data_IF_717553383940
#
_entry.id   IF_717553383940
#
_cell.length_a   1.000
_cell.length_b   1.000
_cell.length_c   1.000
_cell.angle_alpha   90.00
_cell.angle_beta   90.00
_cell.angle_gamma   90.00
#
_symmetry.space_group_name_H-M   'P 1'
#
loop_
_entity.id
_entity.type
_entity.pdbx_description
1 polymer ?
#
# COMPACT_ATOMS: atom_id res chain seq x y z
N UNK A 1 9.05 -32.62 7.54
CA UNK A 1 7.49 -31.97 7.32
C UNK A 1 7.51 -30.32 7.14
N UNK A 2 6.85 -30.31 6.03
CA UNK A 2 6.82 -28.72 5.33
C UNK A 2 5.49 -28.59 6.18
N UNK A 3 5.58 -28.13 7.37
CA UNK A 3 4.14 -27.18 7.41
C UNK A 3 3.25 -26.06 6.51
N UNK A 4 2.49 -26.10 5.99
CA UNK A 4 1.84 -25.48 5.13
C UNK A 4 0.76 -24.86 5.92
N UNK A 5 1.01 -23.46 6.03
CA UNK A 5 0.19 -22.53 6.64
C UNK A 5 -1.19 -22.16 6.26
N UNK A 6 -1.71 -22.18 6.61
CA UNK A 6 -3.79 -21.72 6.04
C UNK A 6 -3.17 -19.77 5.68
N UNK A 7 -3.65 -20.10 4.75
CA UNK A 7 -3.83 -18.51 3.89
C UNK A 7 -4.46 -17.45 4.71
N UNK A 8 -4.05 -16.21 5.42
CA UNK A 8 -5.05 -15.23 5.34
C UNK A 8 -6.42 -14.84 4.27
N UNK A 9 -7.29 -15.20 4.75
CA UNK A 9 -8.28 -14.58 3.56
C UNK A 9 -8.93 -12.74 4.44
N UNK A 10 -8.73 -12.20 2.89
CA UNK A 10 -9.17 -11.01 3.29
C UNK A 10 -10.32 -10.80 2.15
N UNK A 11 -11.46 -10.09 2.64
CA UNK A 11 -12.49 -9.21 2.09
C UNK A 11 -12.21 -8.30 0.60
N UNK A 12 -13.21 -7.87 -0.12
CA UNK A 12 -13.09 -7.10 -1.28
C UNK A 12 -12.73 -5.76 -1.03
N UNK A 13 -12.94 -5.55 0.53
CA UNK A 13 -12.76 -4.14 0.89
C UNK A 13 -12.30 -4.60 2.56
N UNK A 14 -10.96 -3.69 2.72
CA UNK A 14 -10.16 -4.06 4.15
C UNK A 14 -10.02 -2.66 4.73
N UNK A 15 -9.33 -2.57 5.84
CA UNK A 15 -8.68 -1.70 6.61
C UNK A 15 -7.37 -1.72 6.45
N UNK A 16 -6.36 -0.76 5.70
CA UNK A 16 -4.78 -0.79 5.64
C UNK A 16 -4.35 0.45 6.42
N UNK A 17 -2.83 0.05 7.00
CA UNK A 17 -2.42 0.91 7.22
C UNK A 17 -0.87 1.20 5.97
N UNK A 18 -0.53 2.46 5.63
CA UNK A 18 0.80 3.11 4.84
C UNK A 18 1.57 3.91 6.35
N UNK A 19 2.13 3.04 7.08
CA UNK A 19 2.85 4.10 8.24
C UNK A 19 3.91 4.98 7.81
N UNK A 20 4.90 4.72 6.63
CA UNK A 20 5.80 5.35 6.02
C UNK A 20 5.15 6.74 5.50
N UNK A 21 3.22 6.97 5.39
CA UNK A 21 3.03 7.85 4.58
C UNK A 21 2.60 8.35 5.77
N UNK A 22 2.43 8.06 6.85
CA UNK A 22 1.33 8.56 8.08
C UNK A 22 -0.32 8.22 8.30
N UNK A 23 -0.33 7.54 6.59
CA UNK A 23 -1.42 7.13 6.75
C UNK A 23 -1.95 5.77 7.48
N UNK A 24 -3.42 5.99 7.91
CA UNK A 24 -3.40 4.94 9.01
C UNK A 24 -5.23 4.68 8.84
N UNK A 25 -5.32 3.34 8.76
CA UNK A 25 -7.23 2.75 9.06
C UNK A 25 -8.04 3.41 7.89
N UNK A 26 -7.29 3.29 6.77
CA UNK A 26 -7.89 3.52 5.47
C UNK A 26 -8.48 2.38 4.94
N UNK A 27 -9.85 2.68 4.19
CA UNK A 27 -10.55 1.87 3.44
C UNK A 27 -9.62 1.32 1.65
N UNK A 28 -9.65 0.31 1.81
CA UNK A 28 -8.49 0.11 0.31
C UNK A 28 -9.23 -1.32 -0.36
N UNK A 29 -9.29 -1.32 -1.77
CA UNK A 29 -10.09 -2.28 -2.36
C UNK A 29 -9.12 -3.44 -2.61
N UNK A 30 -9.42 -4.66 -2.44
CA UNK A 30 -7.96 -5.91 -2.67
C UNK A 30 -9.03 -6.42 -3.82
N UNK A 31 -8.20 -5.82 -5.19
CA UNK A 31 -8.30 -5.81 -6.79
C UNK A 31 -7.70 -6.95 -7.05
N UNK A 32 -7.87 -8.20 -7.87
CA UNK A 32 -7.35 -9.08 -7.94
C UNK A 32 -7.44 -9.23 -9.47
N UNK A 33 -7.85 -8.04 -10.19
CA UNK A 33 -7.75 -7.83 -11.43
C UNK A 33 -6.67 -6.71 -11.95
N UNK A 34 -6.04 -6.76 -10.49
CA UNK A 34 -5.12 -4.98 -11.43
C UNK A 34 -3.90 -5.67 -11.16
N UNK A 35 -2.99 -5.06 -11.80
CA UNK A 35 -1.83 -5.71 -12.32
C UNK A 35 -0.67 -4.99 -10.91
N UNK A 36 -0.82 -4.13 -10.59
CA UNK A 36 -0.01 -2.62 -9.69
C UNK A 36 -1.48 -2.10 -8.39
N UNK A 37 -0.99 -1.72 -7.43
CA UNK A 37 -1.94 -0.72 -6.64
C UNK A 37 -1.87 0.70 -7.20
N UNK A 38 -2.49 1.15 -6.82
CA UNK A 38 -2.91 2.83 -6.54
C UNK A 38 -3.43 3.99 -6.25
N UNK A 39 -3.05 4.48 -6.31
CA UNK A 39 -3.32 5.47 -4.84
C UNK A 39 -3.54 7.11 -5.58
N UNK A 40 -4.70 6.89 -4.97
CA UNK A 40 -5.07 8.75 -5.42
C UNK A 40 -4.34 9.95 -4.67
N UNK A 41 -3.71 11.02 -5.50
CA UNK A 41 -2.94 11.78 -5.03
C UNK A 41 -2.85 13.11 -6.00
N UNK A 42 -2.98 14.22 -5.29
CA UNK A 42 -2.52 15.62 -5.89
C UNK A 42 -1.34 16.13 -5.18
N UNK A 43 -0.66 17.44 -6.32
CA UNK A 43 0.00 18.20 -6.04
C UNK A 43 1.47 17.12 -5.26
N UNK A 44 1.99 16.85 -6.77
CA UNK A 44 3.05 15.75 -6.25
C UNK A 44 4.31 16.51 -7.19
N UNK A 45 5.35 16.00 -6.39
CA UNK A 45 6.33 16.47 -6.83
C UNK A 45 7.83 15.65 -5.78
N UNK A 46 9.01 15.76 -6.64
CA UNK A 46 10.00 15.41 -6.69
C UNK A 46 11.04 15.90 -5.30
N UNK A 47 11.48 15.42 -4.28
CA UNK A 47 12.03 16.07 -3.15
C UNK A 47 13.79 15.27 -3.08
N UNK A 48 14.61 15.85 -2.88
CA UNK A 48 16.30 15.17 -2.57
C UNK A 48 16.13 15.62 -1.09
N UNK A 49 17.07 14.37 -0.39
CA UNK A 49 16.91 14.46 1.10
C UNK A 49 18.01 13.30 0.73
N UNK A 50 19.17 13.59 1.54
CA UNK A 50 20.24 12.95 1.98
C UNK A 50 20.73 12.52 0.61
N UNK A 51 20.71 12.99 -0.47
CA UNK A 51 21.24 12.76 -2.20
C UNK A 51 20.27 11.46 -2.60
N UNK A 52 19.06 11.30 -2.15
CA UNK A 52 18.29 10.43 -2.24
C UNK A 52 16.85 11.12 -2.45
N UNK A 53 16.03 10.70 -3.95
CA UNK A 53 15.32 11.35 -4.74
C UNK A 53 13.42 10.48 -3.92
N UNK A 54 12.37 11.57 -3.52
CA UNK A 54 11.71 10.86 -2.83
C UNK A 54 10.12 11.80 -4.12
N UNK A 55 9.38 11.11 -3.86
CA UNK A 55 8.40 11.26 -4.67
C UNK A 55 7.30 11.58 -3.40
N UNK A 56 6.91 13.20 -3.68
CA UNK A 56 5.66 13.46 -2.42
C UNK A 56 4.73 14.25 -3.02
#
# INVERSE_FOLDING_TARGET
>A
MNIKRDKTIVGRVEKVDFPELGILDIEAKIDTGAYSTAIHSHRIWVEEKDGVEYLN
#
